data_IF_732363236551
#
_entry.id   IF_732363236551
#
_cell.length_a   1.000
_cell.length_b   1.000
_cell.length_c   1.000
_cell.angle_alpha   90.00
_cell.angle_beta   90.00
_cell.angle_gamma   90.00
#
_symmetry.space_group_name_H-M   'P 1'
#
loop_
_entity.id
_entity.type
_entity.pdbx_description
1 polymer ?
#
# COMPACT_ATOMS: atom_id res chain seq x y z
N UNK A 1 11.48 19.57 11.08
CA UNK A 1 11.04 19.05 10.00
C UNK A 1 10.92 17.69 10.49
N UNK A 2 10.32 16.57 10.26
CA UNK A 2 10.49 15.37 10.55
C UNK A 2 11.16 14.73 9.35
N UNK A 3 11.96 13.60 9.71
CA UNK A 3 12.75 12.75 8.81
C UNK A 3 12.34 12.55 7.70
N UNK A 4 12.60 12.64 6.20
CA UNK A 4 11.77 12.00 5.58
C UNK A 4 11.81 10.25 5.45
N UNK A 5 11.05 9.16 5.62
CA UNK A 5 11.20 7.75 5.16
C UNK A 5 11.58 7.07 4.30
N UNK A 6 10.91 7.70 3.39
CA UNK A 6 11.37 6.66 1.77
C UNK A 6 10.26 5.09 2.41
N UNK A 7 10.24 4.67 1.12
CA UNK A 7 9.76 2.88 1.27
C UNK A 7 10.12 1.92 2.23
N UNK A 8 11.53 2.02 1.98
CA UNK A 8 12.20 1.27 3.23
C UNK A 8 11.87 1.88 4.93
N UNK A 9 11.79 3.08 5.19
CA UNK A 9 11.18 3.67 6.48
C UNK A 9 10.18 2.63 6.84
N UNK A 10 9.20 2.92 6.10
CA UNK A 10 7.87 2.56 5.97
C UNK A 10 7.50 0.98 6.18
N UNK A 11 8.49 0.32 5.60
CA UNK A 11 8.85 -1.47 5.72
C UNK A 11 9.45 -1.52 7.15
N UNK A 12 10.50 -1.00 7.09
CA UNK A 12 10.80 -1.25 8.83
C UNK A 12 10.04 -0.51 9.58
N UNK A 13 9.14 0.28 9.99
CA UNK A 13 8.21 0.66 10.56
C UNK A 13 7.33 -0.27 11.52
N UNK A 14 6.58 -0.87 9.95
CA UNK A 14 5.74 -1.76 10.03
C UNK A 14 6.46 -3.41 10.20
N UNK A 15 7.17 -3.80 10.48
CA UNK A 15 7.93 -4.89 10.65
C UNK A 15 8.48 -4.51 12.55
N UNK A 16 8.55 -3.40 12.89
CA UNK A 16 8.60 -3.27 14.04
C UNK A 16 7.57 -3.37 15.03
N UNK A 17 6.09 -2.53 14.24
CA UNK A 17 4.79 -2.71 14.81
C UNK A 17 4.48 -3.93 15.06
N UNK A 18 4.71 -5.10 14.20
CA UNK A 18 4.59 -6.73 13.93
C UNK A 18 4.94 -6.97 15.03
N UNK A 19 6.21 -7.28 15.24
CA UNK A 19 7.47 -7.48 16.46
C UNK A 19 6.95 -6.89 17.61
N UNK A 20 6.24 -5.96 17.55
CA UNK A 20 5.72 -5.18 18.80
C UNK A 20 4.72 -5.58 19.19
N UNK A 21 3.87 -6.45 18.86
CA UNK A 21 2.64 -7.19 18.69
C UNK A 21 1.43 -5.80 18.17
N UNK A 22 1.63 -4.84 17.67
CA UNK A 22 1.03 -3.67 17.20
C UNK A 22 0.19 -3.55 16.06
N UNK A 23 -1.12 -3.83 16.27
CA UNK A 23 -2.14 -4.56 14.92
C UNK A 23 -3.03 -3.21 15.50
N UNK A 24 -2.71 -2.24 14.23
CA UNK A 24 -3.64 -1.12 14.12
C UNK A 24 -3.07 -0.24 12.82
N UNK A 25 -4.47 0.13 12.24
CA UNK A 25 -4.41 0.52 10.50
C UNK A 25 -3.10 1.71 10.30
N UNK A 26 -2.41 1.56 9.65
CA UNK A 26 -1.69 2.83 9.58
C UNK A 26 -1.86 3.31 7.94
N UNK A 27 -1.69 4.69 8.09
CA UNK A 27 -2.10 5.72 7.31
C UNK A 27 -0.84 6.43 7.13
N UNK A 28 -0.39 6.59 5.73
CA UNK A 28 0.82 7.37 4.98
C UNK A 28 0.41 8.48 4.65
N UNK A 29 1.52 9.60 5.10
CA UNK A 29 1.25 10.81 5.33
C UNK A 29 2.61 11.48 4.85
N UNK A 30 2.64 12.53 3.76
CA UNK A 30 3.72 13.49 3.95
C UNK A 30 4.66 13.68 2.46
N UNK A 31 4.17 14.51 1.65
CA UNK A 31 4.56 15.14 0.32
C UNK A 31 4.14 13.88 -0.64
N UNK A 32 3.48 13.09 -0.41
CA UNK A 32 3.43 11.46 -1.10
C UNK A 32 2.62 12.36 -2.30
N UNK A 33 3.64 11.92 -3.79
CA UNK A 33 3.16 11.87 -4.98
C UNK A 33 2.57 10.92 -5.54
N UNK A 34 2.04 10.77 -6.85
CA UNK A 34 1.26 9.19 -7.47
C UNK A 34 2.22 8.47 -7.98
N UNK A 35 3.72 8.80 -7.77
CA UNK A 35 4.73 8.21 -8.67
C UNK A 35 4.94 6.85 -7.18
N UNK A 36 4.91 7.65 -5.80
CA UNK A 36 4.91 6.97 -4.40
C UNK A 36 4.08 5.81 -4.19
N UNK A 37 3.05 6.27 -4.60
CA UNK A 37 1.54 5.50 -3.87
C UNK A 37 2.26 3.73 -4.12
N UNK A 38 2.57 3.11 -5.48
CA UNK A 38 2.53 1.85 -5.23
C UNK A 38 3.34 0.86 -4.45
N UNK A 39 4.52 2.38 -4.23
CA UNK A 39 5.74 1.51 -3.67
C UNK A 39 5.24 1.73 -1.81
N UNK A 40 4.76 2.64 -1.45
CA UNK A 40 3.80 2.89 -0.08
C UNK A 40 2.70 1.89 0.19
N UNK A 41 2.08 1.58 -1.60
CA UNK A 41 1.14 0.52 -0.48
C UNK A 41 1.44 -1.04 -0.62
N UNK A 42 2.68 -1.59 -1.70
CA UNK A 42 3.19 -2.74 -1.05
C UNK A 42 3.81 -3.39 0.22
N UNK A 43 4.26 -1.97 0.96
CA UNK A 43 4.65 -1.46 2.53
C UNK A 43 4.17 -2.71 3.34
N UNK A 44 2.47 -2.32 3.03
CA UNK A 44 1.84 -2.85 4.13
C UNK A 44 0.89 -1.97 4.94
N UNK A 45 1.20 -0.65 4.03
CA UNK A 45 0.09 0.44 5.02
C UNK A 45 -1.18 0.09 4.46
N UNK A 46 -2.35 0.39 5.41
CA UNK A 46 -3.72 0.66 4.99
C UNK A 46 -3.82 1.02 4.19
N UNK A 47 -3.72 2.57 3.81
CA UNK A 47 -3.94 3.59 3.09
C UNK A 47 -3.15 4.77 3.02
N UNK A 48 -3.54 5.84 2.18
CA UNK A 48 -2.56 7.31 2.25
C UNK A 48 -3.63 8.39 2.08
N UNK A 49 -3.02 9.12 2.69
CA UNK A 49 -3.39 10.54 2.78
C UNK A 49 -2.66 11.76 1.99
N UNK A 50 -3.53 12.29 0.99
CA UNK A 50 -2.51 13.11 0.00
C UNK A 50 -3.49 14.23 0.48
N UNK A 51 -2.57 15.45 0.00
CA UNK A 51 -3.25 17.01 0.09
C UNK A 51 -2.45 17.42 -1.08
N UNK A 52 -1.16 17.79 -0.77
CA UNK A 52 -0.23 18.28 -2.05
C UNK A 52 -0.81 17.74 -3.33
N UNK A 53 -0.25 16.68 -3.60
CA UNK A 53 -0.53 16.15 -4.92
C UNK A 53 -1.71 16.20 -5.72
N UNK A 54 -3.09 17.12 -4.79
CA UNK A 54 -4.47 16.93 -5.74
C UNK A 54 -4.39 18.68 -5.42
N UNK A 55 -4.28 19.04 -4.38
CA UNK A 55 -4.19 21.09 -4.62
C UNK A 55 -3.29 21.46 -5.45
N UNK A 56 -2.16 21.05 -5.92
CA UNK A 56 -0.83 21.44 -6.95
C UNK A 56 -1.35 20.59 -8.00
N UNK A 57 -1.78 19.88 -8.19
CA UNK A 57 -2.24 19.19 -9.67
C UNK A 57 -2.70 20.53 -10.65
N UNK A 58 -2.17 20.41 -12.43
CA UNK A 58 -3.05 21.49 -12.87
C UNK A 58 -4.80 21.03 -12.83
N UNK A 59 -5.08 20.00 -12.71
CA UNK A 59 -6.44 19.47 -12.78
C UNK A 59 -6.37 18.72 -11.57
N UNK A 60 -7.39 18.74 -10.31
CA UNK A 60 -7.22 18.55 -9.00
C UNK A 60 -8.16 17.03 -9.15
N UNK A 61 -9.08 17.55 -9.89
CA UNK A 61 -10.48 16.45 -10.65
C UNK A 61 -9.81 14.97 -11.03
N UNK A 62 -8.75 15.19 -12.44
CA UNK A 62 -8.29 14.36 -12.89
C UNK A 62 -7.19 13.76 -12.27
N UNK A 63 -6.54 14.46 -11.23
CA UNK A 63 -5.25 13.58 -10.64
C UNK A 63 -6.35 12.91 -9.48
N UNK A 64 -7.59 13.16 -9.03
CA UNK A 64 -7.98 12.45 -8.07
C UNK A 64 -8.57 11.22 -8.29
N UNK A 65 -9.34 11.39 -9.75
CA UNK A 65 -9.19 9.97 -10.31
C UNK A 65 -8.16 9.27 -10.79
N UNK A 66 -7.31 9.43 -11.00
CA UNK A 66 -5.84 8.77 -11.36
C UNK A 66 -5.53 8.15 -10.39
N UNK A 67 -5.35 8.98 -8.68
CA UNK A 67 -5.21 8.57 -7.74
C UNK A 67 -6.15 7.22 -7.41
N UNK A 68 -7.50 7.42 -7.37
CA UNK A 68 -8.88 6.31 -6.54
C UNK A 68 -8.40 5.06 -8.10
N UNK A 69 -8.17 5.70 -9.44
CA UNK A 69 -7.81 4.39 -10.10
C UNK A 69 -6.79 3.51 -10.20
N UNK A 70 -5.77 3.89 -9.19
CA UNK A 70 -4.44 3.37 -9.04
C UNK A 70 -4.68 2.13 -8.15
N UNK A 71 -5.37 1.96 -7.31
CA UNK A 71 -6.11 0.32 -6.83
C UNK A 71 -5.60 0.91 -5.45
N UNK A 72 -6.48 2.12 -4.56
CA UNK A 72 -6.57 2.08 -3.20
C UNK A 72 -7.68 1.47 -2.79
N UNK A 73 -8.38 0.79 -3.56
CA UNK A 73 -9.44 -0.14 -2.98
C UNK A 73 -9.03 -1.63 -2.80
N UNK A 74 -8.55 -1.80 -1.49
CA UNK A 74 -8.29 -2.73 -0.34
C UNK A 74 -9.51 -3.39 -0.64
N UNK A 75 -9.55 -4.53 -1.60
CA UNK A 75 -11.22 -5.08 -2.02
C UNK A 75 -10.84 -7.04 -3.32
N UNK A 76 -9.58 -6.88 -3.29
CA UNK A 76 -9.39 -8.12 -4.19
C UNK A 76 -9.31 -9.41 -3.76
N UNK A 77 -9.78 -9.68 -2.57
CA UNK A 77 -9.16 -11.10 -2.29
C UNK A 77 -8.36 -12.28 -3.16
N UNK A 78 -7.14 -12.34 -3.16
CA UNK A 78 -6.49 -13.46 -3.53
C UNK A 78 -7.41 -14.50 -2.70
N UNK A 79 -8.12 -15.67 -3.60
CA UNK A 79 -8.16 -16.53 -3.27
C UNK A 79 -7.42 -17.71 -3.61
N UNK A 80 -6.38 -17.89 -3.11
CA UNK A 80 -5.04 -18.95 -3.51
C UNK A 80 -6.33 -20.09 -4.00
N UNK A 81 -6.46 -20.68 -5.59
CA UNK A 81 -6.50 -22.55 -5.58
C UNK A 81 -5.53 -22.97 -5.05
N UNK A 82 -5.36 -23.51 -4.00
CA UNK A 82 -4.97 -24.42 -4.02
C UNK A 82 -5.28 -25.92 -4.42
N UNK A 83 -4.82 -26.03 -6.05
CA UNK A 83 -4.98 -26.89 -6.38
C UNK A 83 -3.84 -28.19 -5.92
N UNK A 84 -4.43 -29.10 -4.69
CA UNK A 84 -4.03 -30.31 -4.01
C UNK A 84 -4.52 -31.20 -5.87
N UNK A 85 -3.54 -31.59 -6.52
CA UNK A 85 -3.55 -32.44 -7.27
C UNK A 85 -2.53 -33.59 -6.33
N UNK A 86 -2.57 -34.43 -5.94
CA UNK A 86 -2.32 -36.12 -5.74
C UNK A 86 -2.56 -36.80 -6.29
N UNK A 87 -1.85 -37.34 -7.20
CA UNK A 87 -1.51 -38.39 -7.94
C UNK A 87 -0.27 -38.81 -7.83
N UNK A 88 0.41 -40.20 -6.93
CA UNK A 88 -0.34 -41.44 -6.84
C UNK A 88 0.16 -41.97 -8.14
N UNK A 89 1.16 -42.18 -8.13
CA UNK A 89 2.02 -42.97 -9.41
C UNK A 89 2.11 -44.35 -8.41
N UNK A 90 1.23 -45.07 -8.62
CA UNK A 90 1.24 -46.48 -8.84
C UNK A 90 1.71 -47.29 -10.01
N UNK A 91 2.84 -47.77 -10.05
CA UNK A 91 3.19 -49.22 -10.44
C UNK A 91 5.11 -49.37 -10.40
#
# INVERSE_FOLDING_TARGET
MSPVLGTEGYASLLSQMKEAGIDLPVLAIGGITFDDIPGILQTGVTGIALSGAILQAENPVEETRRIIGCGLTSGQGSRTKTKSVKQGNNT
#
